data_IF_907865597181
#
_entry.id   IF_907865597181
#
_cell.length_a   1.000
_cell.length_b   1.000
_cell.length_c   1.000
_cell.angle_alpha   90.00
_cell.angle_beta   90.00
_cell.angle_gamma   90.00
#
_symmetry.space_group_name_H-M   'P 1'
#
loop_
_entity.id
_entity.type
_entity.pdbx_description
1 polymer ?
#
# COMPACT_ATOMS: atom_id res chain seq x y z
N UNK A 1 -27.55 -27.33 -17.81
CA UNK A 1 -27.07 -28.69 -16.97
C UNK A 1 -26.16 -28.86 -16.96
N UNK A 2 -25.33 -28.95 -18.06
CA UNK A 2 -23.67 -29.95 -18.44
C UNK A 2 -22.69 -28.46 -17.59
N UNK A 3 -22.94 -27.28 -17.89
CA UNK A 3 -22.24 -26.42 -17.78
C UNK A 3 -22.33 -25.47 -16.46
N UNK A 4 -23.48 -25.74 -15.80
CA UNK A 4 -23.66 -25.30 -14.39
C UNK A 4 -23.13 -26.77 -13.33
N UNK A 5 -23.25 -27.34 -14.12
CA UNK A 5 -22.20 -29.13 -12.99
C UNK A 5 -20.83 -28.57 -13.18
N UNK A 6 -19.84 -28.15 -14.17
CA UNK A 6 -19.10 -28.00 -14.07
C UNK A 6 -18.36 -26.50 -13.11
N UNK A 7 -19.64 -25.44 -13.30
CA UNK A 7 -19.06 -24.20 -12.30
C UNK A 7 -19.42 -24.77 -10.99
N UNK A 8 -20.29 -25.11 -10.25
CA UNK A 8 -20.75 -25.62 -9.28
C UNK A 8 -19.26 -26.82 -8.27
N UNK A 9 -18.82 -27.53 -9.69
CA UNK A 9 -17.98 -28.45 -9.44
C UNK A 9 -16.11 -27.65 -8.87
N UNK A 10 -16.16 -26.53 -9.77
CA UNK A 10 -14.95 -25.36 -10.10
C UNK A 10 -14.79 -24.74 -8.41
N UNK A 11 -16.32 -24.29 -8.11
CA UNK A 11 -16.24 -23.61 -6.94
C UNK A 11 -16.89 -24.85 -5.76
N UNK A 12 -16.53 -26.13 -5.99
CA UNK A 12 -16.38 -26.49 -4.93
C UNK A 12 -14.84 -26.86 -4.48
N UNK A 13 -14.29 -27.12 -5.86
CA UNK A 13 -12.99 -27.29 -5.40
C UNK A 13 -11.81 -26.06 -5.46
N UNK A 14 -12.65 -24.98 -5.70
CA UNK A 14 -11.65 -23.54 -5.13
C UNK A 14 -12.22 -23.53 -4.00
N UNK A 15 -13.37 -23.53 -3.07
CA UNK A 15 -13.78 -23.96 -1.69
C UNK A 15 -12.66 -24.94 -0.81
N UNK A 16 -12.74 -26.46 -1.25
CA UNK A 16 -11.85 -27.26 -0.79
C UNK A 16 -10.05 -27.09 -0.73
N UNK A 17 -10.29 -26.27 -1.63
CA UNK A 17 -8.25 -25.44 -1.90
C UNK A 17 -8.15 -24.84 -0.93
N UNK A 18 -9.02 -23.62 -0.97
CA UNK A 18 -8.98 -22.44 0.44
C UNK A 18 -9.00 -23.39 1.53
N UNK A 19 -10.14 -24.09 2.01
CA UNK A 19 -10.09 -24.95 2.98
C UNK A 19 -9.08 -25.30 3.10
N UNK A 20 -8.36 -25.91 2.71
CA UNK A 20 -6.84 -26.40 2.68
C UNK A 20 -5.88 -25.90 2.82
N UNK A 21 -5.90 -24.74 2.18
CA UNK A 21 -4.50 -23.61 2.42
C UNK A 21 -5.22 -23.14 3.87
N UNK A 22 -6.33 -23.12 4.23
CA UNK A 22 -6.51 -22.44 5.71
C UNK A 22 -6.31 -22.80 6.63
N UNK A 23 -6.34 -24.14 6.24
CA UNK A 23 -6.04 -25.53 7.80
C UNK A 23 -4.55 -25.95 7.93
N UNK A 24 -3.61 -25.76 6.14
CA UNK A 24 -2.26 -25.62 6.14
C UNK A 24 -1.50 -24.28 7.07
N UNK A 25 -2.04 -23.52 6.87
CA UNK A 25 -2.14 -21.88 7.56
C UNK A 25 -2.30 -21.82 8.79
N UNK A 26 -3.31 -22.66 9.28
CA UNK A 26 -3.71 -23.05 10.60
C UNK A 26 -2.30 -23.79 11.29
N UNK A 27 -2.21 -24.66 10.89
CA UNK A 27 -1.08 -26.25 11.49
C UNK A 27 0.37 -25.27 11.11
N UNK A 28 0.60 -24.40 10.26
CA UNK A 28 2.61 -24.21 10.13
C UNK A 28 2.08 -22.64 10.73
N UNK A 29 1.14 -22.43 11.71
CA UNK A 29 1.63 -20.58 12.28
C UNK A 29 0.84 -20.28 13.47
N UNK A 30 -0.18 -21.49 13.87
CA UNK A 30 -0.81 -21.74 15.18
C UNK A 30 -0.16 -23.04 15.74
N UNK A 31 0.83 -22.75 16.67
CA UNK A 31 0.05 -23.49 17.95
C UNK A 31 -1.19 -23.15 18.14
N UNK A 32 -1.97 -24.30 18.45
CA UNK A 32 -3.51 -23.60 18.67
C UNK A 32 -3.41 -23.56 20.03
N UNK A 33 -3.18 -22.18 20.25
CA UNK A 33 -3.06 -21.70 21.61
C UNK A 33 -4.93 -21.71 21.54
N UNK A 34 -5.52 -21.92 22.68
CA UNK A 34 -7.20 -21.83 23.01
C UNK A 34 -7.37 -20.20 23.16
N UNK A 35 -7.40 -19.15 22.27
CA UNK A 35 -6.92 -17.79 22.75
C UNK A 35 -8.40 -17.46 23.78
N UNK A 36 -9.91 -18.09 23.27
CA UNK A 36 -10.53 -18.12 24.29
C UNK A 36 -10.28 -18.01 25.86
N UNK A 37 -8.90 -18.81 26.21
CA UNK A 37 -8.31 -19.47 27.49
C UNK A 37 -7.81 -18.81 27.87
N UNK A 38 -7.19 -17.63 27.36
CA UNK A 38 -5.68 -17.50 28.01
C UNK A 38 -6.38 -15.89 28.53
N UNK A 39 -5.57 -15.21 29.38
CA UNK A 39 -5.71 -14.27 29.90
C UNK A 39 -4.84 -12.91 29.62
N UNK A 40 -5.27 -11.25 29.10
CA UNK A 40 -5.01 -10.64 28.15
C UNK A 40 -3.47 -10.16 28.12
N UNK A 41 -2.66 -10.77 29.37
CA UNK A 41 -0.85 -10.43 29.22
C UNK A 41 -0.51 -11.75 28.56
N UNK A 42 -1.51 -12.83 28.49
CA UNK A 42 -1.11 -13.89 27.80
C UNK A 42 -1.49 -13.92 26.51
N UNK A 43 -2.24 -13.35 26.08
CA UNK A 43 -2.24 -13.04 24.68
C UNK A 43 -1.43 -11.71 23.71
N UNK A 44 -1.27 -11.28 25.16
CA UNK A 44 -0.04 -10.20 24.74
C UNK A 44 1.51 -10.63 24.19
N UNK A 45 1.47 -11.40 24.96
CA UNK A 45 2.65 -12.49 24.91
C UNK A 45 2.65 -13.09 23.80
N UNK A 46 1.84 -13.48 23.39
CA UNK A 46 1.96 -14.53 22.56
C UNK A 46 1.93 -13.87 20.90
N UNK A 47 0.88 -12.62 20.77
CA UNK A 47 1.46 -11.58 19.65
C UNK A 47 2.44 -11.22 19.44
N UNK A 48 3.15 -10.98 21.14
CA UNK A 48 4.95 -10.31 20.24
C UNK A 48 5.71 -11.46 19.74
N UNK A 49 5.50 -12.24 20.66
CA UNK A 49 6.44 -13.09 20.47
C UNK A 49 6.30 -13.79 18.80
N UNK A 50 4.41 -14.09 18.35
CA UNK A 50 4.11 -14.59 16.96
C UNK A 50 5.03 -13.16 15.96
N UNK A 51 5.47 -11.83 16.38
CA UNK A 51 5.42 -10.73 15.85
C UNK A 51 7.05 -10.64 15.14
N UNK A 52 7.70 -10.77 16.75
CA UNK A 52 8.99 -11.07 16.74
C UNK A 52 9.28 -12.47 15.59
N UNK A 53 9.15 -13.91 15.34
CA UNK A 53 9.27 -14.50 14.83
C UNK A 53 9.20 -14.56 13.55
N UNK A 54 7.87 -13.98 13.37
CA UNK A 54 7.78 -13.09 12.49
C UNK A 54 9.05 -12.29 11.26
N UNK A 55 8.94 -11.16 11.93
CA UNK A 55 9.89 -10.16 11.54
C UNK A 55 11.28 -11.51 11.42
N UNK A 56 11.74 -12.03 11.90
CA UNK A 56 12.80 -12.92 11.69
C UNK A 56 12.80 -13.61 10.51
N UNK A 57 11.66 -14.13 10.33
CA UNK A 57 11.28 -14.55 8.70
C UNK A 57 11.02 -14.24 7.65
N UNK A 58 10.59 -12.52 7.61
CA UNK A 58 10.66 -11.81 6.79
C UNK A 58 12.06 -11.15 6.70
N UNK A 59 13.05 -10.84 7.62
CA UNK A 59 14.37 -10.27 7.98
C UNK A 59 15.42 -11.30 6.94
N UNK A 60 15.11 -12.62 7.08
CA UNK A 60 15.61 -13.88 6.27
C UNK A 60 15.25 -13.89 4.64
N UNK A 61 13.52 -14.05 5.14
CA UNK A 61 13.16 -14.31 2.93
C UNK A 61 13.89 -12.97 2.12
N UNK A 62 13.76 -11.90 3.17
CA UNK A 62 14.59 -10.75 2.40
C UNK A 62 15.82 -10.67 1.77
N UNK A 63 16.66 -11.25 2.46
CA UNK A 63 17.56 -11.22 2.39
C UNK A 63 18.41 -12.48 1.14
N UNK A 64 17.16 -13.43 1.27
CA UNK A 64 16.89 -14.34 -0.27
C UNK A 64 16.66 -14.04 -1.10
N UNK A 65 15.56 -13.04 -1.23
CA UNK A 65 14.81 -12.18 -2.03
C UNK A 65 16.28 -11.28 -3.19
N UNK A 66 16.88 -10.32 -2.00
CA UNK A 66 17.91 -9.63 -2.54
C UNK A 66 18.96 -10.28 -3.53
N UNK A 67 18.90 -11.74 -3.09
CA UNK A 67 20.16 -12.35 -4.10
C UNK A 67 19.80 -12.96 -5.17
N UNK A 68 18.32 -13.43 -5.05
CA UNK A 68 17.92 -14.12 -6.04
C UNK A 68 16.44 -13.97 -6.44
N UNK A 69 15.67 -12.84 -6.73
CA UNK A 69 14.08 -12.12 -6.61
C UNK A 69 12.95 -13.24 -7.60
N UNK A 70 14.30 -14.37 -8.36
CA UNK A 70 13.21 -15.24 -9.55
C UNK A 70 12.66 -16.40 -8.55
N UNK A 71 13.99 -16.85 -7.89
CA UNK A 71 13.87 -18.05 -6.90
C UNK A 71 12.80 -17.61 -5.88
N UNK A 72 13.08 -16.34 -5.45
CA UNK A 72 12.79 -16.47 -3.62
C UNK A 72 11.34 -16.11 -3.56
N UNK A 73 10.70 -14.95 -4.49
CA UNK A 73 9.01 -14.75 -4.58
C UNK A 73 8.13 -15.29 -3.83
N UNK A 74 8.28 -16.89 -3.52
CA UNK A 74 7.62 -17.86 -3.04
C UNK A 74 7.62 -17.52 -1.73
N UNK A 75 8.87 -17.01 -1.11
CA UNK A 75 9.52 -16.65 0.30
C UNK A 75 8.66 -15.46 0.75
N UNK A 76 8.54 -14.31 -0.08
CA UNK A 76 7.60 -13.29 -0.02
C UNK A 76 6.25 -13.25 0.42
N UNK A 77 5.98 -14.31 -1.01
CA UNK A 77 4.33 -14.56 -0.84
C UNK A 77 3.99 -15.37 0.78
N UNK A 78 4.78 -16.61 0.78
CA UNK A 78 4.99 -16.74 2.34
C UNK A 78 4.66 -16.23 3.42
N UNK A 79 5.30 -14.99 3.56
CA UNK A 79 5.12 -14.39 4.59
C UNK A 79 4.26 -13.46 4.88
N UNK A 80 3.65 -12.85 3.39
CA UNK A 80 2.17 -12.01 3.24
C UNK A 80 1.27 -13.13 3.23
N UNK A 81 1.13 -14.09 3.92
CA UNK A 81 -0.15 -14.99 3.62
C UNK A 81 0.10 -15.50 5.66
N UNK A 82 1.25 -15.01 5.63
CA UNK A 82 0.92 -15.15 7.20
C UNK A 82 0.62 -14.04 7.89
N UNK A 83 1.25 -12.78 7.41
CA UNK A 83 0.12 -11.24 7.67
C UNK A 83 -0.95 -11.26 7.41
N UNK A 84 -1.49 -11.79 6.23
CA UNK A 84 -2.79 -11.68 6.08
C UNK A 84 -3.62 -12.56 7.34
N UNK A 85 -3.26 -13.29 7.54
CA UNK A 85 -3.82 -14.16 8.68
C UNK A 85 -3.70 -12.95 10.19
N UNK A 86 -2.25 -12.48 10.72
CA UNK A 86 -2.98 -11.57 11.44
C UNK A 86 -3.23 -10.01 11.41
N UNK A 87 -3.94 -9.97 10.38
CA UNK A 87 -4.39 -8.58 9.91
C UNK A 87 -6.05 -9.12 9.85
N UNK A 88 -6.31 -10.32 9.46
CA UNK A 88 -7.53 -10.85 9.42
C UNK A 88 -8.77 -10.55 10.75
N UNK A 89 -9.50 -9.98 10.48
CA UNK A 89 -10.20 -8.92 11.87
C UNK A 89 -10.90 -10.28 11.80
N UNK A 90 -10.94 -11.11 13.11
CA UNK A 90 -11.88 -11.61 13.80
C UNK A 90 -12.55 -10.05 14.21
N UNK A 91 -13.96 -9.49 14.11
CA UNK A 91 -14.15 -8.48 14.51
C UNK A 91 -14.53 -7.77 16.29
N UNK A 92 -14.13 -8.59 16.78
CA UNK A 92 -14.34 -9.11 18.52
C UNK A 92 -12.88 -8.84 18.91
N UNK A 93 -11.74 -9.35 18.08
CA UNK A 93 -10.31 -9.57 18.20
C UNK A 93 -9.47 -8.37 18.12
N UNK A 94 -9.98 -7.39 16.95
CA UNK A 94 -9.53 -6.89 16.47
C UNK A 94 -9.54 -5.17 17.21
N UNK A 95 -9.40 -5.14 18.08
CA UNK A 95 -9.37 -4.18 19.57
C UNK A 95 -8.88 -4.08 20.29
N UNK A 96 -8.03 -5.51 20.34
CA UNK A 96 -6.93 -6.16 21.69
C UNK A 96 -5.87 -6.60 20.75
N UNK A 97 -5.18 -5.78 20.03
CA UNK A 97 -3.79 -6.07 19.95
C UNK A 97 -3.11 -4.94 20.70
N UNK A 98 -2.30 -5.22 21.70
CA UNK A 98 -1.73 -4.14 22.53
C UNK A 98 -0.82 -3.23 21.88
N UNK A 99 -0.79 -1.95 22.67
CA UNK A 99 0.15 -0.96 21.72
C UNK A 99 1.72 -1.53 21.03
N UNK A 100 2.16 -2.91 22.03
CA UNK A 100 3.29 -3.21 21.42
C UNK A 100 3.38 -4.18 20.59
N UNK A 101 2.60 -4.71 20.27
CA UNK A 101 2.02 -5.65 18.90
C UNK A 101 1.67 -4.38 17.82
N UNK A 102 1.45 -3.72 17.84
CA UNK A 102 0.90 -2.60 17.15
C UNK A 102 2.65 -2.18 16.84
N UNK A 103 3.57 -1.63 16.96
CA UNK A 103 4.73 -1.04 17.15
C UNK A 103 5.68 -2.66 16.45
N UNK A 104 5.59 -3.80 16.82
CA UNK A 104 6.07 -5.15 16.11
C UNK A 104 5.23 -4.98 14.48
N UNK A 105 4.26 -4.93 14.45
CA UNK A 105 3.68 -5.21 12.95
C UNK A 105 4.30 -3.75 12.10
N UNK A 106 3.73 -2.83 12.95
CA UNK A 106 4.71 -1.66 12.02
C UNK A 106 6.15 -1.80 11.54
N UNK A 107 6.66 -2.63 12.28
CA UNK A 107 8.29 -2.96 11.81
C UNK A 107 8.32 -3.90 10.74
N UNK A 108 7.39 -5.28 10.90
CA UNK A 108 7.41 -5.93 10.24
C UNK A 108 6.43 -5.11 8.49
N UNK A 109 5.91 -4.50 8.70
CA UNK A 109 5.85 -3.49 7.56
C UNK A 109 6.59 -2.63 6.80
N UNK A 110 7.13 -1.96 7.65
CA UNK A 110 8.49 -1.63 7.40
C UNK A 110 9.58 -2.00 6.48
N UNK A 111 9.78 -3.45 7.00
CA UNK A 111 10.86 -4.79 6.52
C UNK A 111 10.36 -4.84 5.20
N UNK A 112 8.85 -5.32 5.01
CA UNK A 112 8.08 -5.54 3.47
C UNK A 112 7.82 -4.29 2.58
N UNK A 113 7.98 -3.14 3.16
CA UNK A 113 8.10 -2.17 2.49
C UNK A 113 9.55 -2.10 1.81
N UNK A 114 10.15 -2.08 2.75
CA UNK A 114 11.66 -2.07 1.69
C UNK A 114 11.85 -3.43 0.69
N UNK A 115 11.66 -4.38 1.08
CA UNK A 115 11.34 -5.56 -0.01
C UNK A 115 10.86 -5.36 -1.59
N UNK A 116 9.88 -5.02 -1.23
CA UNK A 116 8.89 -4.74 -2.19
C UNK A 116 9.34 -3.32 -3.41
N UNK A 117 10.10 -2.28 -2.53
CA UNK A 117 11.05 -1.65 -2.97
C UNK A 117 12.08 -2.08 -3.80
N UNK A 118 12.95 -2.78 -3.05
CA UNK A 118 14.31 -3.77 -4.06
C UNK A 118 13.76 -4.15 -4.96
N UNK A 119 12.30 -4.87 -4.66
CA UNK A 119 12.19 -6.11 -5.94
C UNK A 119 11.25 -5.57 -7.20
N UNK A 120 10.66 -4.64 -6.92
CA UNK A 120 9.68 -4.20 -7.89
C UNK A 120 9.96 -2.89 -8.91
N UNK A 121 10.14 -3.04 -10.16
CA UNK A 121 10.22 -2.39 -10.64
C UNK A 121 9.88 -1.01 -10.65
N UNK A 122 10.69 0.25 -10.94
CA UNK A 122 9.57 1.44 -11.20
C UNK A 122 9.78 1.69 -12.51
N UNK A 123 8.69 1.24 -13.38
CA UNK A 123 7.75 1.07 -14.47
C UNK A 123 7.03 0.89 -14.30
N UNK A 124 6.35 0.84 -15.04
CA UNK A 124 4.94 0.10 -15.73
C UNK A 124 5.37 -1.10 -16.36
N UNK A 125 4.78 -2.35 -15.69
CA UNK A 125 4.58 -3.79 -16.09
C UNK A 125 3.22 -3.67 -17.00
N UNK A 126 3.77 -4.15 -18.13
CA UNK A 126 3.01 -4.57 -19.04
C UNK A 126 2.58 -5.84 -19.80
N UNK A 127 2.05 -6.37 -19.30
CA UNK A 127 1.75 -7.60 -19.59
C UNK A 127 0.91 -7.87 -21.00
N UNK A 128 1.53 -8.94 -21.69
CA UNK A 128 1.34 -9.57 -22.85
C UNK A 128 -0.02 -9.98 -22.98
N UNK A 129 -0.68 -10.18 -24.27
CA UNK A 129 -1.73 -10.00 -24.83
C UNK A 129 -1.55 -11.76 -24.32
N UNK A 130 -2.74 -12.51 -23.76
CA UNK A 130 -3.00 -14.00 -23.77
C UNK A 130 -2.80 -14.66 -25.33
N UNK A 131 -3.17 -13.83 -26.50
CA UNK A 131 -3.33 -14.46 -27.52
C UNK A 131 -1.74 -14.31 -28.37
N UNK A 132 -0.66 -14.05 -28.12
CA UNK A 132 0.61 -13.45 -28.79
C UNK A 132 1.27 -14.59 -28.48
N UNK A 133 1.60 -15.19 -29.67
CA UNK A 133 2.70 -15.85 -29.86
C UNK A 133 4.27 -15.07 -29.19
N UNK A 134 4.56 -15.75 -27.87
CA UNK A 134 5.59 -15.46 -27.31
C UNK A 134 6.89 -16.38 -27.42
N UNK A 135 7.82 -16.33 -27.26
CA UNK A 135 8.95 -17.28 -26.66
C UNK A 135 8.86 -17.14 -25.42
N UNK A 136 9.95 -18.61 -25.32
CA UNK A 136 10.19 -19.12 -23.90
C UNK A 136 10.32 -18.18 -23.05
N UNK A 137 11.00 -17.53 -23.15
CA UNK A 137 11.89 -16.43 -21.75
C UNK A 137 10.27 -15.43 -22.16
N UNK A 138 10.20 -14.76 -22.74
CA UNK A 138 9.03 -13.99 -22.48
C UNK A 138 7.86 -14.25 -21.58
N UNK A 139 7.54 -15.56 -22.04
CA UNK A 139 6.20 -16.48 -21.32
C UNK A 139 6.88 -16.50 -19.46
N UNK A 140 7.99 -16.73 -19.50
CA UNK A 140 8.68 -16.82 -18.08
C UNK A 140 8.57 -15.31 -17.50
N UNK A 141 9.26 -14.63 -17.73
CA UNK A 141 9.31 -12.85 -17.47
C UNK A 141 7.93 -12.34 -17.22
N UNK A 142 6.78 -13.15 -17.75
CA UNK A 142 5.44 -12.30 -18.41
C UNK A 142 4.80 -13.15 -16.84
N UNK A 143 4.96 -14.19 -16.59
CA UNK A 143 4.52 -14.96 -15.36
C UNK A 143 5.63 -14.33 -14.14
N UNK A 144 6.17 -14.01 -14.06
CA UNK A 144 7.28 -13.21 -12.66
C UNK A 144 6.83 -11.92 -12.73
N UNK A 145 6.18 -11.27 -13.91
CA UNK A 145 5.84 -9.86 -13.54
C UNK A 145 4.37 -9.89 -13.16
N UNK A 146 3.34 -10.99 -13.49
CA UNK A 146 2.15 -11.05 -13.15
C UNK A 146 2.20 -11.88 -11.29
N UNK A 147 2.91 -12.20 -10.87
CA UNK A 147 2.74 -12.99 -9.68
C UNK A 147 3.53 -11.75 -8.77
N UNK A 148 4.26 -11.09 -9.21
CA UNK A 148 4.90 -9.34 -8.75
C UNK A 148 3.89 -8.40 -8.56
N UNK A 149 3.04 -8.20 -9.63
CA UNK A 149 2.01 -7.56 -9.53
C UNK A 149 1.00 -8.07 -8.03
N UNK A 150 0.48 -9.58 -8.32
CA UNK A 150 0.12 -10.05 -7.51
C UNK A 150 -0.11 -9.52 -5.88
N UNK A 151 1.35 -10.07 -6.06
CA UNK A 151 1.80 -9.57 -4.63
C UNK A 151 1.85 -7.75 -3.84
N UNK A 152 2.14 -6.80 -5.10
CA UNK A 152 1.65 -5.46 -4.63
C UNK A 152 0.16 -5.26 -4.66
N UNK A 153 -0.41 -5.92 -5.11
CA UNK A 153 -2.10 -5.77 -5.40
C UNK A 153 -2.49 -6.11 -3.81
N UNK A 154 -2.57 -7.73 -3.04
CA UNK A 154 -2.26 -8.02 -1.95
C UNK A 154 -1.53 -7.12 -1.06
N UNK A 155 -0.50 -6.63 -0.93
CA UNK A 155 0.25 -6.33 0.28
C UNK A 155 -0.86 -4.82 0.17
N UNK A 156 -1.15 -3.70 -1.23
CA UNK A 156 -1.66 -2.48 -0.67
C UNK A 156 -3.13 -3.09 -0.40
N UNK A 157 -4.30 -4.14 -0.57
CA UNK A 157 -5.00 -4.32 0.44
C UNK A 157 -4.98 -4.34 1.52
N UNK A 158 -3.81 -4.86 2.53
CA UNK A 158 -3.74 -5.42 3.84
C UNK A 158 -3.23 -3.93 4.44
N UNK A 159 -2.50 -2.73 3.43
CA UNK A 159 -2.36 -1.54 4.06
C UNK A 159 -3.76 -0.60 4.05
N UNK A 160 -4.54 -0.73 2.99
CA UNK A 160 -5.45 -0.08 2.67
C UNK A 160 -6.69 -0.17 4.09
N UNK A 161 -6.85 -1.92 4.43
CA UNK A 161 -7.69 -2.41 5.30
C UNK A 161 -7.28 -1.16 6.90
N UNK A 162 -5.90 -1.16 7.11
CA UNK A 162 -5.51 -0.26 8.68
C UNK A 162 -5.75 0.86 8.58
N UNK A 163 -5.67 1.30 7.41
CA UNK A 163 -5.75 3.28 7.26
C UNK A 163 -7.21 3.60 8.08
N UNK A 164 -8.77 3.19 7.61
CA UNK A 164 -9.33 3.50 8.17
C UNK A 164 -9.27 3.25 9.89
N UNK A 165 -8.45 2.58 10.33
CA UNK A 165 -8.96 2.31 12.02
C UNK A 165 -8.03 3.55 12.37
N UNK A 166 -8.56 3.93 13.55
CA UNK A 166 -7.81 4.91 14.30
C UNK A 166 -7.16 4.42 15.53
N UNK A 167 -6.17 3.83 14.92
CA UNK A 167 -5.14 3.08 15.71
C UNK A 167 -3.62 3.33 15.39
N UNK A 168 -2.85 3.18 16.35
CA UNK A 168 -1.29 3.32 15.62
C UNK A 168 -1.00 2.87 14.42
N UNK A 169 -1.29 1.88 13.86
CA UNK A 169 -0.93 0.62 13.09
C UNK A 169 -1.78 1.47 11.78
N UNK A 170 -2.47 2.54 11.70
CA UNK A 170 -3.09 3.18 10.54
C UNK A 170 -2.01 4.45 10.18
N UNK A 171 -0.80 4.81 10.76
CA UNK A 171 0.05 5.88 10.70
C UNK A 171 1.36 5.11 9.85
N UNK A 172 1.88 3.72 10.65
CA UNK A 172 2.55 2.63 9.70
C UNK A 172 1.86 2.22 8.30
N UNK A 173 0.64 2.18 8.04
CA UNK A 173 -0.44 2.11 6.88
C UNK A 173 0.54 3.22 5.98
N UNK A 174 -0.10 4.32 6.23
CA UNK A 174 0.00 5.44 5.48
C UNK A 174 1.95 5.86 5.69
N UNK A 175 2.33 5.88 6.20
CA UNK A 175 3.75 5.70 6.16
C UNK A 175 4.50 5.10 4.71
N UNK A 176 4.10 3.47 5.01
CA UNK A 176 4.53 2.48 3.88
C UNK A 176 4.05 2.84 2.60
N UNK A 177 2.84 3.14 2.53
CA UNK A 177 2.04 3.99 1.30
C UNK A 177 2.82 4.99 0.66
N UNK A 178 3.11 5.97 1.78
CA UNK A 178 3.94 6.90 1.26
C UNK A 178 5.52 6.58 0.65
N UNK A 179 6.09 5.81 1.50
CA UNK A 179 7.80 5.01 1.07
C UNK A 179 7.34 4.50 -0.32
N UNK A 180 6.35 3.81 -0.68
CA UNK A 180 6.05 2.96 -2.34
C UNK A 180 6.14 4.21 -2.95
N UNK A 181 5.30 5.37 -3.05
CA UNK A 181 5.10 6.16 -3.49
C UNK A 181 5.98 7.42 -4.06
N UNK A 182 6.68 7.53 -3.13
CA UNK A 182 8.49 8.29 -3.05
C UNK A 182 9.23 7.26 -4.10
N UNK A 183 9.65 6.14 -3.81
CA UNK A 183 10.75 5.29 -4.40
C UNK A 183 10.42 4.70 -5.41
N UNK A 184 9.03 4.67 -5.94
CA UNK A 184 8.47 4.10 -7.38
C UNK A 184 7.61 5.29 -7.93
N UNK A 185 7.97 6.11 -8.44
CA UNK A 185 6.53 7.30 -8.64
C UNK A 185 5.86 6.35 -10.54
N UNK A 186 6.37 5.41 -10.82
CA UNK A 186 6.14 5.42 -11.94
C UNK A 186 5.27 3.80 -12.11
N UNK A 187 4.94 3.18 -11.14
CA UNK A 187 4.80 1.89 -11.29
C UNK A 187 3.10 2.06 -11.56
N UNK A 188 2.41 0.91 -11.67
CA UNK A 188 1.32 0.36 -11.96
C UNK A 188 0.16 0.61 -11.05
N UNK A 189 0.16 0.47 -9.86
CA UNK A 189 -0.72 0.86 -9.22
C UNK A 189 -0.45 1.81 -8.10
N UNK A 190 0.23 2.86 -8.55
CA UNK A 190 0.01 4.18 -7.51
C UNK A 190 -0.90 5.37 -7.55
N UNK A 191 -2.11 5.03 -8.66
CA UNK A 191 -3.42 5.21 -8.26
C UNK A 191 -3.91 4.93 -7.33
N UNK A 192 -4.24 3.92 -7.14
CA UNK A 192 -4.78 3.23 -6.06
C UNK A 192 -4.33 3.98 -4.39
N UNK A 193 -2.64 3.92 -4.43
CA UNK A 193 -2.31 4.39 -3.00
C UNK A 193 -2.53 6.33 -3.07
N UNK A 194 -2.57 6.65 -3.76
CA UNK A 194 -2.49 8.62 -4.12
C UNK A 194 -4.46 8.48 -3.86
N UNK A 195 -5.51 7.65 -4.15
CA UNK A 195 -6.64 7.79 -3.81
C UNK A 195 -7.19 7.44 -2.35
N UNK A 196 -6.36 6.42 -1.69
CA UNK A 196 -6.26 5.94 -0.43
C UNK A 196 -5.72 7.17 0.62
N UNK A 197 -4.68 7.48 0.05
CA UNK A 197 -4.11 8.79 1.43
C UNK A 197 -4.63 9.89 1.09
N UNK A 198 -5.58 10.39 0.37
CA UNK A 198 -5.63 11.77 0.16
C UNK A 198 -7.04 12.21 1.15
N UNK A 199 -7.59 10.86 0.96
CA UNK A 199 -9.22 11.12 2.30
C UNK A 199 -8.62 11.04 3.14
N UNK A 200 -7.85 9.99 3.95
CA UNK A 200 -7.07 10.34 4.97
C UNK A 200 -6.34 11.27 5.31
N UNK A 201 -5.20 12.49 4.59
CA UNK A 201 -4.84 13.20 4.67
C UNK A 201 -5.85 14.47 4.95
N UNK A 202 -6.72 14.47 4.38
CA UNK A 202 -8.30 15.25 3.98
C UNK A 202 -9.22 15.23 5.08
N UNK A 203 -8.78 14.60 5.91
CA UNK A 203 -10.11 14.34 7.06
C UNK A 203 -9.73 14.84 8.69
N UNK A 204 -10.89 15.95 8.39
CA UNK A 204 -11.68 16.86 9.94
C UNK A 204 -10.83 16.36 10.72
N UNK A 205 -11.56 14.94 11.42
CA UNK A 205 -10.92 14.05 12.55
C UNK A 205 -9.57 13.63 13.32
N UNK A 206 -9.58 13.24 14.41
CA UNK A 206 -8.74 12.84 15.20
C UNK A 206 -8.10 11.35 14.06
N UNK A 207 -7.77 11.63 13.26
CA UNK A 207 -6.90 10.01 12.86
C UNK A 207 -5.78 10.50 12.90
N UNK A 208 -4.74 9.78 13.39
CA UNK A 208 -3.32 9.64 13.73
C UNK A 208 -2.41 9.22 12.46
N UNK A 209 -2.77 9.05 11.19
CA UNK A 209 -2.24 8.45 10.12
C UNK A 209 -2.66 9.48 9.28
N UNK A 210 -3.77 10.99 9.86
CA UNK A 210 -3.49 12.09 8.90
C UNK A 210 -2.13 12.99 8.21
N UNK A 211 -1.42 13.60 9.58
CA UNK A 211 -0.33 14.26 9.16
C UNK A 211 0.79 13.09 8.77
N UNK A 212 0.62 11.98 8.73
CA UNK A 212 1.83 11.02 7.77
C UNK A 212 1.77 10.74 6.61
N UNK A 213 -0.10 11.10 6.77
CA UNK A 213 -0.26 10.99 5.01
C UNK A 213 -0.24 12.30 3.99
N UNK A 214 -0.46 13.19 4.98
CA UNK A 214 -0.19 14.59 4.44
C UNK A 214 1.16 14.43 3.91
N UNK A 215 2.00 14.39 5.11
CA UNK A 215 3.94 14.52 4.57
C UNK A 215 3.83 13.63 3.88
N UNK A 216 3.73 12.26 3.26
CA UNK A 216 4.01 11.23 2.73
C UNK A 216 3.65 12.22 1.01
N UNK A 217 2.33 12.41 0.94
CA UNK A 217 1.89 12.86 -0.66
C UNK A 217 2.75 14.19 -0.63
N UNK A 218 3.25 15.07 -0.23
CA UNK A 218 3.56 16.46 -0.22
C UNK A 218 5.39 15.61 -0.41
N UNK A 219 5.65 14.89 -0.18
CA UNK A 219 7.06 14.39 0.00
C UNK A 219 6.96 13.73 -1.71
N UNK A 220 5.93 12.88 -1.92
CA UNK A 220 6.00 12.41 -3.56
C UNK A 220 5.86 13.54 -4.35
N UNK A 221 4.91 15.26 -3.86
CA UNK A 221 5.12 16.19 -4.97
C UNK A 221 6.91 16.35 -5.27
N UNK A 222 7.07 16.44 -4.09
CA UNK A 222 8.72 17.24 -3.97
C UNK A 222 9.51 16.60 -4.57
N UNK A 223 9.44 15.11 -4.88
CA UNK A 223 10.22 14.51 -5.55
C UNK A 223 9.86 13.94 -6.93
N UNK A 224 8.90 14.55 -7.32
CA UNK A 224 8.08 14.04 -8.76
C UNK A 224 8.77 14.89 -9.80
N UNK A 225 9.88 14.60 -10.53
CA UNK A 225 10.51 15.48 -11.64
C UNK A 225 9.58 15.62 -13.30
N UNK A 226 9.16 14.39 -13.02
CA UNK A 226 7.96 14.44 -14.44
C UNK A 226 6.72 15.35 -14.18
N UNK A 227 5.94 15.27 -12.50
CA UNK A 227 5.39 16.10 -12.87
C UNK A 227 3.95 15.39 -12.69
N UNK A 228 3.92 14.19 -13.01
CA UNK A 228 2.76 13.00 -13.37
C UNK A 228 2.12 12.57 -12.03
N UNK A 229 2.89 12.57 -11.23
CA UNK A 229 2.33 12.26 -9.54
C UNK A 229 1.51 13.45 -9.10
N UNK A 230 2.30 14.59 -9.20
CA UNK A 230 1.97 15.80 -8.58
C UNK A 230 -0.05 15.89 -8.96
N UNK A 231 0.35 15.83 -11.07
CA UNK A 231 -0.70 16.38 -11.20
C UNK A 231 -2.15 15.44 -11.16
N UNK A 232 -1.62 14.09 -10.57
CA UNK A 232 -2.74 13.13 -10.36
C UNK A 232 -3.20 13.33 -8.44
N UNK A 233 -2.24 13.70 -8.01
CA UNK A 233 -2.19 14.45 -6.92
C UNK A 233 -3.48 15.45 -6.30
N UNK A 234 -3.16 16.62 -7.07
CA UNK A 234 -3.98 17.72 -7.88
C UNK A 234 -5.29 17.55 -7.87
N UNK A 235 -5.97 16.69 -9.24
CA UNK A 235 -7.18 16.13 -9.49
C UNK A 235 -7.39 15.51 -8.46
N UNK A 236 -7.35 14.50 -7.97
CA UNK A 236 -7.88 13.79 -6.73
C UNK A 236 -7.89 14.50 -5.17
N UNK A 237 -7.54 15.73 -4.90
CA UNK A 237 -7.68 16.25 -4.10
C UNK A 237 -8.78 17.46 -4.51
N UNK A 238 -8.69 17.87 -5.90
CA UNK A 238 -9.50 18.50 -6.01
C UNK A 238 -11.07 17.37 -6.19
N UNK A 239 -10.87 16.21 -6.50
CA UNK A 239 -12.24 15.50 -6.64
C UNK A 239 -12.65 15.70 -5.50
N UNK A 240 -11.94 15.13 -4.24
CA UNK A 240 -12.11 15.30 -2.79
C UNK A 240 -12.72 16.03 -2.09
N UNK A 241 -12.31 17.75 -2.48
CA UNK A 241 -13.01 18.72 -2.17
C UNK A 241 -14.24 18.97 -2.51
N UNK A 242 -13.89 19.05 -3.76
CA UNK A 242 -15.49 19.41 -4.28
C UNK A 242 -16.63 18.04 -3.55
N UNK A 243 -16.46 16.49 -3.82
CA UNK A 243 -17.54 15.88 -2.77
C UNK A 243 -17.37 16.13 -1.29
N UNK A 244 -16.77 16.82 -0.90
CA UNK A 244 -16.58 17.60 0.95
C UNK A 244 -17.27 18.16 1.07
N UNK A 245 -17.77 19.24 0.10
CA UNK A 245 -17.73 20.84 -0.18
C UNK A 245 -17.06 21.76 0.69
N UNK A 246 -16.04 21.11 0.29
CA UNK A 246 -14.87 21.90 0.51
C UNK A 246 -13.95 22.24 1.90
N UNK A 247 -14.77 20.69 3.15
CA UNK A 247 -14.33 20.62 4.35
C UNK A 247 -13.15 19.98 3.85
N UNK A 248 -12.67 20.09 3.58
CA UNK A 248 -11.14 19.43 3.98
C UNK A 248 -10.28 20.05 4.91
N UNK A 249 -9.04 19.34 5.33
CA UNK A 249 -8.23 19.66 6.49
C UNK A 249 -6.96 20.64 5.88
N UNK A 250 -6.50 21.69 6.02
CA UNK A 250 -5.87 22.74 5.34
C UNK A 250 -3.92 21.56 5.23
N UNK A 251 -3.41 20.60 5.57
CA UNK A 251 -2.36 20.02 5.25
C UNK A 251 -2.37 19.91 4.48
N UNK A 252 -3.90 18.98 3.49
CA UNK A 252 -4.22 18.34 2.12
C UNK A 252 -3.43 19.43 1.23
N UNK A 253 -4.28 20.94 0.87
CA UNK A 253 -3.70 21.94 0.50
C UNK A 253 -1.91 22.02 0.57
N UNK A 254 -1.65 22.02 1.43
CA UNK A 254 -0.09 22.34 1.38
C UNK A 254 0.87 21.32 0.96
N UNK A 255 0.16 20.18 0.69
CA UNK A 255 0.73 19.31 -0.70
C UNK A 255 0.62 20.42 -2.21
N UNK A 256 -0.75 21.10 -2.34
CA UNK A 256 -0.52 21.85 -3.57
C UNK A 256 -0.05 23.08 -3.70
N UNK A 257 0.61 23.49 -2.60
CA UNK A 257 1.30 24.79 -2.42
C UNK A 257 3.03 24.28 -2.99
N UNK A 258 3.17 22.37 -2.36
CA UNK A 258 4.85 22.64 -2.86
C UNK A 258 4.67 21.80 -4.13
N UNK A 259 3.58 21.58 -5.03
CA UNK A 259 4.32 21.42 -6.63
C UNK A 259 4.73 22.57 -6.85
N UNK A 260 6.21 22.54 -7.54
CA UNK A 260 7.28 23.79 -7.63
C UNK A 260 6.94 23.66 -9.06
N UNK A 261 6.64 24.91 -9.99
CA UNK A 261 6.14 25.05 -11.23
C UNK A 261 7.83 24.89 -11.75
N UNK A 262 8.90 23.99 -11.69
CA UNK A 262 9.95 23.36 -11.91
C UNK A 262 10.42 23.11 -13.25
N UNK A 263 8.88 23.39 -14.01
CA UNK A 263 8.72 22.91 -15.69
C UNK A 263 8.38 24.14 -16.61
N UNK A 264 7.65 25.21 -16.18
CA UNK A 264 7.25 26.38 -16.63
C UNK A 264 7.98 27.32 -16.23
N UNK A 265 9.48 27.22 -15.68
CA UNK A 265 10.26 28.60 -15.95
C UNK A 265 11.53 28.23 -16.61
N UNK A 266 11.49 27.50 -17.88
CA UNK A 266 12.55 27.52 -18.64
C UNK A 266 12.23 28.19 -19.83
N UNK A 267 11.30 29.13 -19.87
CA UNK A 267 10.82 29.56 -21.62
C UNK A 267 10.34 31.31 -20.79
N UNK A 268 10.32 31.47 -19.43
CA UNK A 268 10.25 32.65 -18.94
C UNK A 268 11.39 33.69 -19.27
N UNK A 269 11.50 34.00 -20.60
CA UNK A 269 13.03 35.07 -21.07
C UNK A 269 12.51 36.17 -20.73
N UNK A 270 13.01 37.02 -19.48
CA UNK A 270 12.69 38.33 -19.24
C UNK A 270 12.29 39.42 -20.53
N UNK A 271 12.95 39.35 -21.87
CA UNK A 271 12.72 40.23 -22.81
C UNK A 271 11.12 39.90 -23.87
N UNK A 272 10.49 38.62 -22.84
CA UNK A 272 9.01 38.43 -23.31
C UNK A 272 7.96 38.90 -22.43
N UNK A 273 8.04 39.49 -21.08
CA UNK A 273 7.54 40.10 -20.35
C UNK A 273 6.61 41.48 -20.71
N UNK A 274 6.40 41.25 -22.28
CA UNK A 274 5.12 42.30 -22.53
C UNK A 274 3.76 42.02 -21.90
N UNK A 275 3.57 42.59 -20.91
CA UNK A 275 2.35 43.24 -19.83
C UNK A 275 1.65 41.31 -19.50
N UNK A 276 2.17 41.28 -18.32
CA UNK A 276 1.32 40.47 -17.38
C UNK A 276 0.65 41.55 -16.56
N UNK A 277 -0.57 42.06 -16.64
CA UNK A 277 -1.37 42.73 -15.65
C UNK A 277 -1.45 42.36 -14.57
N UNK A 278 -0.47 43.14 -13.04
CA UNK A 278 -1.05 42.84 -12.00
C UNK A 278 -2.22 42.41 -11.80
N UNK A 279 -2.97 41.64 -11.33
CA UNK A 279 -3.99 41.79 -10.61
C UNK A 279 -4.06 41.93 -9.04
N UNK A 280 -3.72 43.38 -9.05
CA UNK A 280 -3.92 43.48 -7.32
C UNK A 280 -5.35 43.65 -6.77
N UNK A 281 -5.31 42.49 -6.02
CA UNK A 281 -7.17 42.55 -4.79
C UNK A 281 -7.31 43.94 -4.42
N UNK A 282 -8.07 44.74 -4.88
CA UNK A 282 -8.58 45.56 -4.13
C UNK A 282 -9.59 44.64 -3.03
N UNK A 283 -8.85 45.17 -2.26
CA UNK A 283 -9.63 44.86 -0.65
C UNK A 283 -11.04 45.74 -0.88
N UNK A 284 -12.07 45.21 -0.49
CA UNK A 284 -13.61 46.11 -0.68
C UNK A 284 -13.47 46.52 1.21
N UNK A 285 -13.20 47.88 1.49
CA UNK A 285 -13.99 48.00 3.08
C UNK A 285 -15.37 48.15 2.11
#
# INVERSE_FOLDING_TARGET
MREERLKEVSKKQARAQHKKEHKLLEEDIMLVVDWAKLDEEQQEEVLAARAKQMLGKCSRALADVKRDPESELDKVEAVYKVIGVLMTPNPDHALRVAEHAYETLGEVFALLTEAIIDVFPNYRIVLPNADAMMSRDVQIQAKYDMRLLALMERYLTTLEAILPRQAPLSTYGALNMGKILTAMPDFNLRDRIIKKLIPVAGNMGKNPARPVAAEALRLTVVADTKGWCALEIARSISKVAVKKNFRIHPDIIECLLAISPAGVTESINPANMGSVRRYVYKERE
#
